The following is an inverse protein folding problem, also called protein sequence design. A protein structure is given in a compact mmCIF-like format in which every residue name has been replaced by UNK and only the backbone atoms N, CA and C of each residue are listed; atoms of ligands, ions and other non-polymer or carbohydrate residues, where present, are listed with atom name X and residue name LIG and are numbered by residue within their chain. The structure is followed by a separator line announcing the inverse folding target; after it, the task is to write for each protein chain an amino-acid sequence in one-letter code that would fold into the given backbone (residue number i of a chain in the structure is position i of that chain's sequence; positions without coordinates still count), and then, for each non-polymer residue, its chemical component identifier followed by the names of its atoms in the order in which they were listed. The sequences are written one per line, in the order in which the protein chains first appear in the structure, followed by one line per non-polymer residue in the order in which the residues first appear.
data_IF_453303069305
#
_entry.id   IF_453303069305
#
_cell.length_a   1.000
_cell.length_b   1.000
_cell.length_c   1.000
_cell.angle_alpha   90.00
_cell.angle_beta   90.00
_cell.angle_gamma   90.00
#
_symmetry.space_group_name_H-M   'P 1'
#
loop_
_entity.id
_entity.type
_entity.pdbx_description
1 polymer ?
#
# COMPACT_ATOMS: atom_id res chain seq x y z
N UNK A 1 -11.70 24.42 -57.92
CA UNK A 1 -11.10 23.64 -56.84
C UNK A 1 -11.61 23.66 -55.66
N UNK A 2 -12.42 24.54 -55.22
CA UNK A 2 -13.24 25.18 -53.91
C UNK A 2 -14.08 23.75 -53.13
N UNK A 3 -15.15 23.27 -54.71
CA UNK A 3 -15.84 22.59 -54.14
C UNK A 3 -15.32 21.01 -53.38
N UNK A 4 -14.35 20.45 -53.93
CA UNK A 4 -12.81 19.50 -53.19
C UNK A 4 -12.91 19.54 -51.98
N UNK A 5 -12.21 20.97 -51.40
CA UNK A 5 -12.21 21.29 -49.79
C UNK A 5 -13.60 21.50 -49.16
N UNK A 6 -14.77 21.46 -49.65
CA UNK A 6 -15.84 21.49 -48.57
C UNK A 6 -16.47 20.40 -48.60
N UNK A 7 -16.13 19.52 -49.81
CA UNK A 7 -16.57 17.88 -49.54
C UNK A 7 -15.82 16.89 -48.26
N UNK A 8 -14.08 17.67 -48.14
CA UNK A 8 -13.43 17.09 -47.30
C UNK A 8 -14.05 17.62 -45.66
N UNK A 9 -14.40 18.93 -45.53
CA UNK A 9 -14.70 19.46 -44.41
C UNK A 9 -16.17 18.71 -44.11
N UNK A 10 -17.15 18.40 -44.90
CA UNK A 10 -18.98 17.95 -44.68
C UNK A 10 -17.89 16.16 -44.02
N UNK A 11 -17.17 15.34 -44.98
CA UNK A 11 -17.05 14.09 -44.41
C UNK A 11 -15.74 14.21 -43.25
N UNK A 12 -15.08 15.52 -42.96
CA UNK A 12 -14.54 15.36 -41.85
C UNK A 12 -15.66 15.74 -40.43
N UNK A 13 -16.38 16.42 -40.99
CA UNK A 13 -17.62 16.73 -39.56
C UNK A 13 -18.45 15.24 -39.02
N UNK A 14 -19.02 14.52 -40.75
CA UNK A 14 -19.62 13.82 -40.51
C UNK A 14 -18.91 12.64 -40.25
N UNK A 15 -17.70 12.02 -40.18
CA UNK A 15 -16.68 11.17 -39.37
C UNK A 15 -16.49 11.31 -38.13
N UNK A 16 -16.52 12.90 -37.66
CA UNK A 16 -16.50 13.56 -36.34
C UNK A 16 -17.60 13.24 -35.28
N UNK A 17 -18.75 13.26 -36.27
CA UNK A 17 -20.36 13.00 -35.10
C UNK A 17 -20.16 11.77 -35.36
N UNK A 18 -19.93 11.05 -36.43
CA UNK A 18 -20.14 9.40 -35.95
C UNK A 18 -19.19 8.82 -35.10
N UNK A 19 -17.77 9.64 -35.24
CA UNK A 19 -17.09 9.06 -34.19
C UNK A 19 -17.74 9.10 -32.67
N UNK A 20 -17.63 10.73 -32.74
CA UNK A 20 -18.37 11.01 -31.58
C UNK A 20 -19.55 9.96 -31.01
N UNK A 21 -20.66 9.67 -31.63
CA UNK A 21 -21.70 8.81 -31.94
C UNK A 21 -21.14 7.08 -31.29
N UNK A 22 -20.02 7.09 -31.53
CA UNK A 22 -20.03 5.92 -31.14
C UNK A 22 -18.56 5.83 -29.98
N UNK A 23 -18.38 7.32 -29.43
CA UNK A 23 -17.51 7.18 -28.02
C UNK A 23 -18.49 7.26 -26.86
N UNK A 24 -17.73 5.99 -26.14
CA UNK A 24 -18.33 5.62 -25.01
C UNK A 24 -17.52 6.97 -24.21
N UNK A 25 -18.55 7.32 -23.66
CA UNK A 25 -18.37 8.14 -22.03
C UNK A 25 -19.21 7.04 -21.34
N UNK A 26 -18.42 7.70 -19.85
CA UNK A 26 -19.26 6.68 -18.69
C UNK A 26 -19.68 8.27 -17.61
N UNK A 27 -20.32 8.08 -16.95
CA UNK A 27 -20.66 9.51 -16.17
C UNK A 27 -20.20 8.02 -14.67
N UNK A 28 -19.78 8.50 -13.40
CA UNK A 28 -19.57 7.91 -12.20
C UNK A 28 -20.28 8.98 -11.43
N UNK A 29 -21.16 8.60 -11.30
CA UNK A 29 -21.90 9.33 -9.76
C UNK A 29 -21.43 9.22 -8.64
N UNK A 30 -21.12 9.91 -7.57
CA UNK A 30 -20.86 9.16 -6.40
C UNK A 30 -21.92 10.52 -5.34
N UNK A 31 -22.89 8.97 -5.37
CA UNK A 31 -23.68 9.96 -4.29
C UNK A 31 -23.97 9.60 -2.64
N UNK A 32 -23.64 10.56 -2.10
CA UNK A 32 -23.58 10.46 -0.28
C UNK A 32 -24.65 10.69 0.28
N UNK A 33 -25.73 9.66 0.56
CA UNK A 33 -26.47 9.94 0.88
C UNK A 33 -26.52 9.26 2.64
N UNK A 34 -25.11 9.38 3.21
CA UNK A 34 -24.90 8.93 4.18
C UNK A 34 -25.04 10.21 5.52
N UNK A 35 -25.81 10.24 6.11
CA UNK A 35 -26.03 11.60 7.00
C UNK A 35 -24.68 12.16 7.79
N UNK A 36 -23.70 11.63 7.97
CA UNK A 36 -22.82 11.71 8.98
C UNK A 36 -21.25 11.35 8.01
N UNK A 37 -21.09 11.00 7.46
CA UNK A 37 -20.12 10.64 6.60
C UNK A 37 -19.72 11.89 5.50
N UNK A 38 -18.52 12.27 4.98
CA UNK A 38 -18.08 13.14 3.82
C UNK A 38 -16.97 12.08 3.28
N UNK A 39 -17.15 12.17 1.93
CA UNK A 39 -16.02 11.79 1.08
C UNK A 39 -15.12 13.27 0.64
N UNK A 40 -13.65 13.19 1.26
CA UNK A 40 -12.69 13.61 0.88
C UNK A 40 -11.57 13.75 0.36
N UNK A 41 -10.28 14.43 -0.22
CA UNK A 41 -9.21 14.32 -0.88
C UNK A 41 -9.16 12.80 -2.32
N UNK A 42 -10.19 12.80 -3.09
CA UNK A 42 -10.31 12.19 -4.09
C UNK A 42 -9.19 12.31 -5.02
N UNK A 43 -8.68 10.92 -5.00
CA UNK A 43 -7.71 11.14 -5.81
C UNK A 43 -7.97 10.05 -7.32
N UNK A 44 -7.68 9.98 -8.43
CA UNK A 44 -7.67 8.92 -8.76
C UNK A 44 -6.79 8.43 -10.77
N UNK A 45 -6.98 7.37 -10.34
CA UNK A 45 -6.36 6.85 -12.01
C UNK A 45 -6.88 5.94 -12.96
N UNK A 46 -6.37 6.17 -14.13
CA UNK A 46 -7.21 5.66 -15.14
C UNK A 46 -5.98 4.73 -15.86
N UNK A 47 -6.24 3.20 -15.62
CA UNK A 47 -5.21 2.72 -16.74
C UNK A 47 -5.87 3.06 -18.55
N UNK A 48 -6.61 3.13 -18.60
CA UNK A 48 -7.07 3.27 -19.93
C UNK A 48 -8.68 4.26 -20.31
N UNK A 49 -8.42 5.00 -21.23
CA UNK A 49 -9.30 6.38 -21.50
C UNK A 49 -9.24 6.90 -20.62
N UNK A 50 -9.62 8.44 -20.10
CA UNK A 50 -9.41 9.46 -19.13
C UNK A 50 -10.55 10.02 -19.29
N UNK A 51 -10.22 11.16 -17.93
CA UNK A 51 -11.38 11.41 -16.99
C UNK A 51 -11.55 13.28 -17.58
N UNK A 52 -12.73 13.43 -17.99
CA UNK A 52 -13.19 14.91 -18.30
C UNK A 52 -13.12 15.76 -17.38
N UNK A 53 -12.96 16.82 -17.30
CA UNK A 53 -13.09 17.75 -15.96
C UNK A 53 -12.00 17.20 -14.81
N UNK A 54 -12.45 18.29 -13.99
CA UNK A 54 -11.90 18.32 -12.43
C UNK A 54 -12.97 17.72 -11.68
N UNK A 55 -11.58 17.00 -10.70
CA UNK A 55 -12.41 16.34 -9.93
C UNK A 55 -12.97 17.22 -8.39
N UNK A 56 -14.16 17.12 -7.96
CA UNK A 56 -14.31 17.73 -6.93
C UNK A 56 -13.72 17.13 -5.61
N UNK A 57 -13.46 18.47 -5.01
CA UNK A 57 -12.44 18.06 -3.81
C UNK A 57 -13.11 17.27 -2.45
N UNK A 58 -14.44 17.42 -2.30
CA UNK A 58 -15.22 16.99 -1.22
C UNK A 58 -16.68 15.82 -1.93
N UNK A 59 -17.43 14.67 -1.34
CA UNK A 59 -18.74 14.61 -1.66
C UNK A 59 -19.46 14.91 -0.08
N UNK A 60 -20.35 16.05 -0.02
CA UNK A 60 -20.73 16.16 1.27
C UNK A 60 -21.87 15.59 1.70
N UNK A 61 -22.61 15.02 2.98
CA UNK A 61 -24.03 14.50 2.79
C UNK A 61 -25.11 14.49 1.88
N UNK A 62 -25.70 14.16 1.91
CA UNK A 62 -26.85 14.38 0.82
C UNK A 62 -26.33 15.07 -0.39
N UNK A 63 -25.49 15.35 -0.87
CA UNK A 63 -24.90 15.66 -2.40
C UNK A 63 -24.62 14.40 -3.40
N UNK A 64 -24.42 14.89 -4.47
CA UNK A 64 -24.16 13.59 -6.13
C UNK A 64 -23.59 14.70 -6.82
N UNK A 65 -22.15 13.97 -6.78
CA UNK A 65 -20.83 14.31 -7.44
C UNK A 65 -20.57 13.40 -8.92
N UNK A 66 -20.79 14.27 -9.96
CA UNK A 66 -20.79 13.35 -11.40
C UNK A 66 -19.18 13.37 -11.88
N UNK A 67 -18.85 12.78 -12.34
CA UNK A 67 -17.51 12.44 -12.84
C UNK A 67 -17.43 11.77 -14.37
N UNK A 68 -16.93 12.41 -15.37
CA UNK A 68 -17.03 12.13 -17.01
C UNK A 68 -15.65 11.60 -17.56
N UNK A 69 -16.13 10.26 -17.86
CA UNK A 69 -14.45 9.28 -18.52
C UNK A 69 -15.35 9.35 -19.93
N UNK A 70 -14.10 9.41 -20.70
CA UNK A 70 -13.87 9.00 -21.95
C UNK A 70 -13.31 7.64 -22.18
N UNK A 71 -13.76 6.73 -23.01
CA UNK A 71 -12.86 5.89 -23.69
C UNK A 71 -11.71 6.29 -24.69
N UNK A 72 -10.88 5.53 -24.36
CA UNK A 72 -9.54 5.39 -25.41
C UNK A 72 -10.43 5.65 -26.82
N UNK A 73 -9.90 6.36 -27.99
CA UNK A 73 -10.53 6.05 -29.21
C UNK A 73 -10.48 5.36 -29.84
N UNK A 74 -9.07 4.13 -29.24
CA UNK A 74 -8.34 3.14 -29.96
C UNK A 74 -8.79 2.03 -29.15
N UNK A 75 -9.65 2.05 -27.65
CA UNK A 75 -9.94 0.81 -27.19
C UNK A 75 -11.60 1.21 -26.72
N UNK A 76 -11.80 0.00 -26.86
CA UNK A 76 -13.54 -0.20 -26.66
C UNK A 76 -14.04 -0.30 -24.48
N UNK A 77 -12.71 0.09 -24.10
CA UNK A 77 -12.61 0.00 -22.90
C UNK A 77 -12.52 1.17 -21.44
N UNK A 78 -12.85 1.32 -20.43
CA UNK A 78 -12.51 2.32 -20.01
C UNK A 78 -12.24 1.30 -18.32
N UNK A 79 -10.95 2.15 -18.29
CA UNK A 79 -10.92 1.26 -16.69
C UNK A 79 -9.75 2.13 -15.97
N UNK A 80 -10.41 1.68 -14.56
CA UNK A 80 -9.63 3.00 -13.44
C UNK A 80 -9.36 2.53 -12.27
N UNK A 81 -9.66 3.00 -11.41
CA UNK A 81 -10.15 3.53 -9.85
C UNK A 81 -9.55 4.83 -9.13
N UNK A 82 -10.30 4.73 -8.24
CA UNK A 82 -10.65 6.68 -7.27
C UNK A 82 -10.43 5.93 -5.93
N UNK A 83 -10.02 6.85 -4.85
CA UNK A 83 -9.67 6.66 -3.48
C UNK A 83 -9.59 7.95 -3.03
N UNK A 84 -10.61 7.52 -2.05
CA UNK A 84 -11.30 8.84 -0.80
C UNK A 84 -10.93 8.42 0.17
N UNK A 85 -10.87 9.55 0.72
CA UNK A 85 -10.67 9.32 2.58
C UNK A 85 -11.81 9.96 2.89
N UNK A 86 -12.49 8.61 3.81
CA UNK A 86 -13.95 8.80 4.47
C UNK A 86 -13.31 9.73 6.03
N UNK A 87 -14.72 10.40 6.00
CA UNK A 87 -14.30 11.67 7.30
C UNK A 87 -15.52 11.79 7.73
N UNK A 88 -16.01 12.36 9.15
CA UNK A 88 -17.26 12.56 9.62
C UNK A 88 -17.20 14.46 8.48
N UNK A 89 -18.47 14.11 8.42
CA UNK A 89 -18.96 15.71 8.11
C UNK A 89 -19.26 16.12 9.54
N UNK A 90 -18.38 17.68 9.23
CA UNK A 90 -18.64 18.72 10.54
C UNK A 90 -19.46 19.26 10.08
N UNK A 91 -20.60 19.13 10.96
CA UNK A 91 -21.60 19.90 11.07
C UNK A 91 -21.46 21.14 12.07
N UNK A 92 -20.59 21.54 11.03
CA UNK A 92 -20.48 23.24 11.12
C UNK A 92 -22.22 23.40 10.32
N UNK A 93 -22.52 24.72 11.23
CA UNK A 93 -23.92 25.11 10.92
C UNK A 93 -23.85 26.21 10.17
N UNK A 94 -22.66 26.79 9.78
CA UNK A 94 -22.11 28.01 8.58
C UNK A 94 -21.33 26.84 7.61
N UNK A 95 -21.98 26.95 6.45
CA UNK A 95 -20.77 26.63 5.22
C UNK A 95 -19.90 27.53 4.82
N UNK A 96 -18.59 27.73 4.77
CA UNK A 96 -17.67 28.46 4.36
C UNK A 96 -17.57 28.45 3.15
N UNK A 97 -18.37 29.66 2.31
CA UNK A 97 -18.53 29.80 0.64
C UNK A 97 -17.23 29.85 0.63
N UNK A 98 -17.14 28.66 -0.57
CA UNK A 98 -16.02 28.60 -1.63
C UNK A 98 -16.20 29.65 -2.36
N UNK A 99 -14.78 30.85 -2.08
CA UNK A 99 -14.05 31.19 -2.88
C UNK A 99 -13.85 30.58 -4.03
N UNK A 100 -14.36 30.95 -5.16
CA UNK A 100 -14.50 30.11 -6.50
C UNK A 100 -12.93 31.58 -7.28
N UNK A 101 -12.02 30.56 -7.29
CA UNK A 101 -10.40 31.09 -7.28
C UNK A 101 -10.60 31.32 -9.00
N UNK A 102 -11.22 32.04 -9.67
CA UNK A 102 -11.19 32.40 -10.91
C UNK A 102 -10.37 33.41 -11.07
N UNK A 103 -9.50 33.14 -11.17
CA UNK A 103 -7.99 34.23 -11.86
C UNK A 103 -8.10 34.77 -13.05
N UNK A 104 -8.93 35.53 -13.54
CA UNK A 104 -8.77 36.67 -14.61
C UNK A 104 -7.59 37.82 -14.48
N UNK A 105 -6.79 38.01 -15.22
CA UNK A 105 -5.84 38.66 -15.68
C UNK A 105 -6.76 39.77 -16.07
N UNK A 106 -5.84 40.92 -15.02
CA UNK A 106 -6.40 42.54 -15.27
C UNK A 106 -5.16 43.39 -14.37
N UNK A 107 -4.14 43.85 -15.93
CA UNK A 107 -3.58 45.08 -15.30
C UNK A 107 -4.23 46.18 -14.78
N UNK A 108 -3.88 46.87 -13.57
CA UNK A 108 -3.45 48.04 -13.54
C UNK A 108 -2.68 48.79 -12.73
N UNK A 109 -2.12 49.64 -12.24
CA UNK A 109 -0.84 50.03 -11.00
C UNK A 109 -2.32 51.19 -10.07
N UNK A 110 -1.99 50.98 -8.80
CA UNK A 110 -1.66 52.62 -7.81
C UNK A 110 -1.23 52.04 -6.88
N UNK A 111 -0.09 52.72 -6.19
CA UNK A 111 1.28 53.47 -4.90
C UNK A 111 0.40 53.20 -3.89
N UNK A 112 1.07 52.87 -3.16
CA UNK A 112 1.52 53.85 -1.55
C UNK A 112 0.63 53.89 -0.61
N UNK A 113 0.84 53.25 0.32
CA UNK A 113 0.97 54.32 1.68
C UNK A 113 1.35 53.35 2.77
N UNK A 114 2.48 53.75 3.35
CA UNK A 114 2.89 53.19 4.88
C UNK A 114 1.79 53.69 5.73
N UNK A 115 1.77 52.78 7.07
CA UNK A 115 2.69 53.17 8.49
C UNK A 115 2.57 52.10 9.54
N UNK A 116 3.54 52.53 10.53
CA UNK A 116 3.84 51.96 11.45
C UNK A 116 3.06 52.33 12.69
N UNK A 117 2.81 51.21 13.64
CA UNK A 117 2.36 51.40 14.85
C UNK A 117 3.13 50.10 15.83
N UNK A 118 3.97 50.60 16.51
CA UNK A 118 4.40 50.28 18.09
C UNK A 118 3.15 50.34 19.11
N UNK A 119 3.05 49.41 20.18
CA UNK A 119 2.90 49.43 21.31
C UNK A 119 3.14 48.55 21.24
N UNK A 120 3.70 48.55 22.83
CA UNK A 120 4.26 47.91 24.02
C UNK A 120 2.69 47.91 24.85
N UNK A 121 2.62 46.80 25.38
CA UNK A 121 2.08 47.09 27.24
C UNK A 121 2.53 45.39 27.20
N UNK A 122 2.92 44.54 28.55
CA UNK A 122 2.77 44.75 29.83
C UNK A 122 1.82 43.22 30.13
N UNK A 123 2.58 42.66 30.66
CA UNK A 123 3.15 41.51 32.23
C UNK A 123 1.73 41.11 32.04
N UNK A 124 1.10 40.05 32.81
CA UNK A 124 0.44 38.79 33.66
C UNK A 124 1.06 37.61 33.42
N UNK A 125 1.83 37.49 34.38
CA UNK A 125 2.39 35.95 34.82
C UNK A 125 1.19 35.42 36.22
N UNK A 126 0.20 34.43 35.32
CA UNK A 126 -0.55 33.43 35.95
C UNK A 126 -0.14 32.64 36.10
N UNK A 127 0.01 32.09 36.94
CA UNK A 127 0.59 30.74 37.79
C UNK A 127 -0.76 29.62 37.87
N UNK A 128 -1.23 29.32 36.77
CA UNK A 128 -1.97 28.24 36.50
C UNK A 128 -1.17 26.62 36.85
N UNK A 129 -1.29 26.22 38.32
CA UNK A 129 -0.98 25.42 38.59
C UNK A 129 -1.75 24.39 38.02
N UNK A 130 -1.60 23.76 36.66
CA UNK A 130 -2.13 22.68 35.73
C UNK A 130 -1.80 21.69 37.27
N UNK A 131 -3.23 20.84 37.68
CA UNK A 131 -3.09 19.47 38.65
C UNK A 131 -2.89 18.69 37.34
N UNK A 132 -1.90 17.92 37.11
CA UNK A 132 -1.84 16.85 36.43
C UNK A 132 -2.79 15.57 36.90
N UNK A 133 -3.99 15.41 36.96
CA UNK A 133 -4.55 14.62 36.82
C UNK A 133 -4.15 13.64 35.63
N UNK A 134 -3.74 12.57 36.41
CA UNK A 134 -3.67 10.68 35.46
C UNK A 134 -4.76 10.50 34.65
N UNK A 135 -4.62 10.93 33.10
CA UNK A 135 -5.50 9.71 32.00
C UNK A 135 -4.62 9.43 31.59
N UNK A 136 -4.48 8.18 32.12
CA UNK A 136 -4.50 6.83 31.21
C UNK A 136 -5.27 6.53 30.27
N UNK A 137 -5.38 7.74 29.00
CA UNK A 137 -6.34 7.41 28.10
C UNK A 137 -5.43 6.87 27.20
N UNK A 138 -5.89 5.55 26.98
CA UNK A 138 -6.26 4.53 25.88
C UNK A 138 -5.99 5.19 24.44
N UNK A 139 -4.69 5.71 23.61
CA UNK A 139 -4.40 6.83 22.66
C UNK A 139 -4.94 5.63 21.75
N UNK A 140 -6.06 5.18 21.55
CA UNK A 140 -6.47 4.43 20.17
C UNK A 140 -6.08 5.34 19.57
N UNK A 141 -5.21 4.99 18.42
CA UNK A 141 -4.41 4.90 17.24
C UNK A 141 -5.72 5.46 16.08
N UNK A 142 -5.46 6.47 15.81
CA UNK A 142 -6.46 7.00 14.88
C UNK A 142 -6.16 6.41 13.32
N UNK A 143 -7.05 5.27 12.79
CA UNK A 143 -6.68 4.56 11.84
C UNK A 143 -7.70 5.58 10.52
N UNK A 144 -7.01 5.99 9.93
CA UNK A 144 -7.48 6.60 8.70
C UNK A 144 -8.31 5.63 7.72
N UNK A 145 -9.51 5.62 7.44
CA UNK A 145 -10.24 4.95 6.42
C UNK A 145 -10.91 6.19 4.84
N UNK A 146 -9.88 4.80 4.02
CA UNK A 146 -10.50 5.24 2.86
C UNK A 146 -11.14 4.28 2.06
N UNK A 147 -11.97 4.80 1.24
CA UNK A 147 -12.59 4.05 -0.29
C UNK A 147 -12.01 3.97 -1.31
N UNK A 148 -11.91 2.91 -1.61
CA UNK A 148 -11.52 2.53 -3.26
C UNK A 148 -12.52 1.75 -3.62
N UNK A 149 -12.79 2.62 -5.12
CA UNK A 149 -13.55 1.97 -6.09
C UNK A 149 -12.96 1.98 -7.31
N UNK A 150 -12.84 0.95 -7.95
CA UNK A 150 -12.37 0.55 -9.55
C UNK A 150 -13.64 -0.19 -10.33
N UNK A 151 -12.91 0.35 -11.26
CA UNK A 151 -13.91 0.03 -12.57
C UNK A 151 -13.02 -0.75 -13.98
N UNK A 152 -13.89 -1.39 -14.69
CA UNK A 152 -13.83 -2.17 -15.91
C UNK A 152 -15.34 -1.98 -16.60
N UNK A 153 -15.28 -0.94 -17.44
CA UNK A 153 -16.19 -0.61 -18.63
C UNK A 153 -16.23 -1.30 -19.61
N UNK A 154 -16.79 -2.01 -20.34
CA UNK A 154 -16.63 -2.21 -21.48
C UNK A 154 -17.79 -2.24 -22.83
N UNK A 155 -17.86 -1.84 -23.94
CA UNK A 155 -18.59 -1.70 -24.82
C UNK A 155 -19.57 -2.65 -25.22
N UNK A 156 -18.64 -3.67 -25.27
CA UNK A 156 -19.56 -5.03 -25.40
C UNK A 156 -18.94 -6.03 -24.25
N UNK A 157 -19.77 -6.56 -23.72
CA UNK A 157 -19.97 -7.52 -22.74
C UNK A 157 -20.16 -7.52 -21.32
N UNK A 158 -19.45 -7.70 -20.32
CA UNK A 158 -19.81 -7.65 -19.22
C UNK A 158 -18.83 -6.42 -18.05
N UNK A 159 -19.51 -5.54 -17.53
CA UNK A 159 -18.66 -4.63 -16.63
C UNK A 159 -18.51 -5.29 -15.23
N UNK A 160 -17.01 -5.20 -15.04
CA UNK A 160 -16.66 -5.50 -13.39
C UNK A 160 -16.51 -4.17 -12.97
N UNK A 161 -16.60 -4.56 -11.77
CA UNK A 161 -16.29 -3.25 -10.20
C UNK A 161 -15.18 -3.66 -9.20
N UNK A 162 -15.10 -3.46 -8.89
CA UNK A 162 -14.37 -3.39 -7.50
C UNK A 162 -14.25 -2.31 -6.21
N UNK A 163 -15.22 -2.50 -4.97
CA UNK A 163 -15.41 -1.82 -3.72
C UNK A 163 -14.68 -2.10 -2.82
N UNK A 164 -13.97 -1.89 -2.19
CA UNK A 164 -13.18 -2.17 -0.54
C UNK A 164 -12.70 -1.29 0.05
N UNK A 165 -12.32 -0.97 1.23
CA UNK A 165 -11.68 0.11 2.18
C UNK A 165 -10.37 -0.36 2.10
N UNK A 166 -9.81 0.61 2.37
CA UNK A 166 -8.31 1.04 2.57
C UNK A 166 -8.36 1.45 3.95
N UNK A 167 -7.43 0.79 5.29
CA UNK A 167 -6.87 1.81 6.63
C UNK A 167 -5.31 1.82 6.44
N UNK A 168 -5.41 3.10 6.73
CA UNK A 168 -3.78 3.08 7.01
C UNK A 168 -3.74 3.86 8.64
N UNK A 169 -2.65 4.11 9.28
CA UNK A 169 -2.15 4.45 10.43
C UNK A 169 -2.29 5.33 10.50
N UNK A 170 -2.10 6.33 11.58
CA UNK A 170 -2.16 7.95 11.73
C UNK A 170 -0.61 8.64 11.20
N UNK A 171 0.04 7.38 11.70
CA UNK A 171 1.62 7.96 11.58
C UNK A 171 2.04 6.85 10.24
N UNK A 172 0.86 6.65 9.27
CA UNK A 172 1.51 6.43 8.33
C UNK A 172 0.28 6.38 7.18
N UNK A 173 -0.01 8.17 7.09
CA UNK A 173 -1.14 8.39 6.21
C UNK A 173 -0.61 8.79 4.79
N UNK A 174 -1.06 7.75 3.68
CA UNK A 174 -0.34 7.94 2.43
C UNK A 174 -1.00 9.56 1.90
N UNK A 175 0.14 10.10 1.65
CA UNK A 175 -0.37 10.75 0.18
C UNK A 175 -1.03 10.55 -0.84
N UNK A 176 -1.91 10.46 -1.45
CA UNK A 176 -2.43 9.30 -2.49
C UNK A 176 -2.24 10.44 -3.69
N UNK A 177 -1.39 10.24 -4.40
CA UNK A 177 -0.90 10.75 -5.82
C UNK A 177 -1.67 9.63 -7.21
N UNK A 178 -1.49 10.30 -7.92
CA UNK A 178 -1.85 9.18 -9.43
C UNK A 178 -0.76 8.18 -9.39
N UNK A 179 0.91 8.90 -9.28
CA UNK A 179 1.48 7.13 -9.35
C UNK A 179 1.07 6.09 -8.22
N UNK A 180 1.02 6.77 -7.15
CA UNK A 180 1.06 5.53 -5.90
C UNK A 180 -0.35 4.83 -6.21
N UNK A 181 -1.38 5.58 -6.57
CA UNK A 181 -2.71 5.01 -6.99
C UNK A 181 -2.36 4.19 -8.09
N UNK A 182 -1.65 4.28 -8.88
CA UNK A 182 -1.58 3.26 -10.05
C UNK A 182 -0.69 2.17 -9.91
N UNK A 183 0.29 2.19 -9.21
CA UNK A 183 0.96 1.02 -8.32
C UNK A 183 -0.22 0.04 -7.25
N UNK A 184 -0.80 0.96 -6.85
CA UNK A 184 -1.75 0.15 -5.72
C UNK A 184 -2.51 -0.79 -6.80
N UNK A 185 -3.23 -0.41 -7.96
CA UNK A 185 -4.21 -0.78 -8.81
C UNK A 185 -3.36 -1.67 -9.65
N UNK A 186 -2.55 -1.65 -10.11
CA UNK A 186 -1.75 -2.73 -10.44
C UNK A 186 -1.36 -3.70 -9.98
N UNK A 187 -1.25 -3.72 -8.72
CA UNK A 187 -0.64 -4.84 -7.76
C UNK A 187 -1.67 -5.31 -6.83
N UNK A 188 -2.64 -4.87 -6.69
CA UNK A 188 -3.64 -5.26 -5.80
C UNK A 188 -5.17 -5.40 -6.22
N UNK A 189 -5.12 -4.78 -7.46
CA UNK A 189 -6.81 -4.29 -7.51
C UNK A 189 -7.40 -4.70 -9.04
N UNK A 190 -6.29 -4.78 -9.62
CA UNK A 190 -6.51 -5.30 -11.32
C UNK A 190 -6.73 -6.97 -11.75
N UNK A 191 -6.53 -7.65 -10.54
CA UNK A 191 -7.05 -8.85 -11.21
C UNK A 191 -8.09 -9.39 -9.75
N UNK A 192 -8.66 -8.53 -9.17
CA UNK A 192 -9.82 -8.26 -7.92
C UNK A 192 -11.39 -8.43 -8.51
N UNK A 193 -11.35 -7.75 -9.92
CA UNK A 193 -12.41 -7.36 -10.42
C UNK A 193 -13.81 -8.75 -10.28
N UNK A 194 -15.21 -8.00 -9.65
CA UNK A 194 -16.28 -9.07 -9.96
C UNK A 194 -17.24 -8.51 -10.95
N UNK A 195 -17.70 -9.20 -12.01
CA UNK A 195 -18.66 -8.78 -12.52
C UNK A 195 -20.02 -8.55 -12.35
N UNK A 196 -20.52 -7.89 -12.57
CA UNK A 196 -21.51 -6.90 -12.29
C UNK A 196 -22.48 -6.85 -13.13
N UNK A 197 -23.22 -8.07 -13.28
CA UNK A 197 -24.49 -8.47 -14.35
C UNK A 197 -25.57 -8.20 -13.87
N UNK A 198 -25.42 -6.02 -13.95
CA UNK A 198 -27.09 -5.28 -13.23
C UNK A 198 -27.42 -6.10 -12.07
N UNK A 199 -26.60 -6.30 -11.05
CA UNK A 199 -26.93 -6.28 -9.94
C UNK A 199 -26.35 -5.39 -9.31
N UNK A 200 -26.77 -4.95 -8.03
CA UNK A 200 -25.98 -4.14 -7.32
C UNK A 200 -24.98 -4.85 -6.58
N UNK A 201 -23.97 -4.36 -6.79
CA UNK A 201 -22.85 -4.75 -5.21
C UNK A 201 -22.69 -4.10 -4.63
N UNK A 202 -23.06 -4.79 -3.16
CA UNK A 202 -23.30 -3.98 -1.91
C UNK A 202 -22.05 -4.47 -0.85
N UNK A 203 -21.76 -3.55 -0.49
CA UNK A 203 -20.62 -3.96 0.89
C UNK A 203 -21.00 -2.98 2.09
N UNK A 204 -20.93 -3.46 3.32
CA UNK A 204 -21.18 -2.78 4.38
C UNK A 204 -19.56 -3.16 5.47
N UNK A 205 -19.68 -2.09 6.44
CA UNK A 205 -18.78 -1.91 7.16
C UNK A 205 -19.86 -1.42 8.54
N UNK A 206 -18.80 -1.56 9.86
CA UNK A 206 -18.75 -0.54 11.07
C UNK A 206 -17.62 -0.35 11.25
N UNK A 207 -17.11 1.14 11.49
CA UNK A 207 -16.22 1.41 12.02
C UNK A 207 -16.40 1.55 13.48
N UNK A 208 -15.15 1.46 14.69
CA UNK A 208 -15.37 1.90 15.37
C UNK A 208 -15.81 3.20 16.22
N UNK A 209 -17.16 2.50 16.86
CA UNK A 209 -18.04 4.21 17.51
C UNK A 209 -18.29 5.33 16.33
N UNK A 210 -18.71 4.25 14.85
CA UNK A 210 -19.79 4.90 13.70
C UNK A 210 -20.88 4.36 13.79
N UNK A 211 -22.00 4.73 13.06
CA UNK A 211 -23.44 4.06 12.58
C UNK A 211 -22.22 3.02 11.06
N UNK A 212 -23.14 1.93 11.35
CA UNK A 212 -22.74 0.93 9.94
C UNK A 212 -23.16 1.93 8.83
N UNK A 213 -22.51 1.76 7.40
CA UNK A 213 -22.60 2.30 6.34
C UNK A 213 -22.24 0.80 5.11
N UNK A 214 -23.10 1.39 4.54
CA UNK A 214 -22.55 0.25 2.61
C UNK A 214 -22.34 1.30 1.96
N UNK A 215 -21.53 0.75 0.78
CA UNK A 215 -21.37 1.62 -0.30
C UNK A 215 -21.91 0.36 -1.34
N UNK A 216 -22.96 0.87 -2.50
CA UNK A 216 -23.74 0.42 -3.32
C UNK A 216 -22.88 0.79 -4.97
N UNK A 217 -22.58 0.01 -5.31
CA UNK A 217 -21.89 0.10 -6.97
C UNK A 217 -23.10 -0.28 -8.02
N UNK A 218 -23.68 0.59 -8.66
CA UNK A 218 -24.72 0.50 -9.76
C UNK A 218 -24.40 0.28 -11.11
N UNK A 219 -24.06 -0.40 -11.99
CA UNK A 219 -23.95 -0.39 -13.22
C UNK A 219 -25.16 -0.29 -14.47
N UNK A 220 -25.20 0.85 -15.09
CA UNK A 220 -26.18 0.96 -15.85
C UNK A 220 -25.33 -0.03 -17.60
N UNK A 221 -25.84 -0.86 -17.92
CA UNK A 221 -25.67 -1.85 -18.90
C UNK A 221 -26.00 -0.51 -20.39
N UNK A 222 -26.39 0.24 -20.45
CA UNK A 222 -26.51 1.25 -21.41
C UNK A 222 -25.08 1.78 -22.35
N UNK A 223 -25.17 2.15 -23.31
CA UNK A 223 -23.79 2.35 -24.11
C UNK A 223 -23.58 3.71 -24.09
N UNK A 224 -24.47 4.83 -23.09
CA UNK A 224 -23.59 5.69 -22.65
C UNK A 224 -23.47 5.18 -21.03
N UNK A 225 -22.55 4.22 -20.32
CA UNK A 225 -22.42 3.79 -19.26
C UNK A 225 -22.89 4.88 -18.01
N UNK A 226 -23.48 3.83 -17.10
CA UNK A 226 -23.63 4.81 -15.51
C UNK A 226 -23.19 4.04 -14.59
N UNK A 227 -22.31 4.36 -13.97
CA UNK A 227 -22.15 3.82 -12.27
C UNK A 227 -22.21 4.82 -11.49
N UNK A 228 -23.33 4.21 -10.67
CA UNK A 228 -23.16 4.82 -9.70
C UNK A 228 -22.75 4.22 -8.20
N UNK A 229 -22.39 5.39 -7.51
CA UNK A 229 -21.65 4.76 -5.79
C UNK A 229 -22.09 5.61 -4.88
N UNK A 230 -23.07 4.72 -4.36
CA UNK A 230 -23.81 5.23 -3.32
C UNK A 230 -23.45 5.09 -1.82
N UNK A 231 -22.75 6.06 -1.11
CA UNK A 231 -22.76 5.37 0.15
C UNK A 231 -23.98 6.15 1.25
N UNK A 232 -24.60 4.94 2.12
CA UNK A 232 -25.16 5.11 2.64
C UNK A 232 -25.54 4.76 3.78
N UNK A 233 -26.25 4.82 4.56
CA UNK A 233 -26.41 4.10 6.10
C UNK A 233 -26.88 2.23 5.96
N UNK A 234 -25.91 1.45 6.24
CA UNK A 234 -25.98 0.26 6.46
C UNK A 234 -27.59 -0.13 6.82
N UNK A 235 -28.64 -1.15 6.26
CA UNK A 235 -29.90 -1.56 6.38
C UNK A 235 -29.74 -3.07 6.85
N UNK A 236 -28.42 -3.41 6.93
CA UNK A 236 -28.63 -5.15 7.51
C UNK A 236 -27.45 -5.65 8.35
N UNK A 237 -27.22 -6.15 9.42
CA UNK A 237 -26.35 -6.77 9.69
C UNK A 237 -24.78 -6.85 9.17
N UNK A 238 -24.02 -7.00 9.81
CA UNK A 238 -22.46 -6.20 8.76
C UNK A 238 -22.26 -7.57 8.75
N UNK A 239 -21.80 -7.91 7.22
CA UNK A 239 -20.71 -8.86 7.22
C UNK A 239 -19.38 -8.54 8.44
N UNK A 240 -19.02 -9.00 9.10
CA UNK A 240 -17.53 -8.61 9.88
C UNK A 240 -16.95 -9.20 9.96
N UNK A 241 -16.34 -10.38 8.50
CA UNK A 241 -15.58 -10.90 7.80
C UNK A 241 -14.78 -10.49 6.85
N UNK A 242 -15.38 -9.63 6.59
CA UNK A 242 -14.60 -8.49 5.13
C UNK A 242 -13.72 -7.37 5.89
N UNK A 243 -12.63 -7.41 6.43
CA UNK A 243 -11.61 -6.36 6.73
C UNK A 243 -11.48 -5.94 5.72
N UNK A 244 -11.10 -3.88 6.06
CA UNK A 244 -10.50 -3.40 5.37
C UNK A 244 -9.22 -3.72 4.57
N UNK A 245 -8.80 -3.76 3.12
CA UNK A 245 -6.97 -4.01 2.95
C UNK A 245 -6.35 -2.77 4.02
N UNK A 246 -5.44 -3.25 4.80
CA UNK A 246 -4.43 -2.51 5.22
C UNK A 246 -3.57 -2.19 4.75
N UNK A 247 -3.45 -0.73 3.92
CA UNK A 247 -2.20 -0.44 3.96
C UNK A 247 -1.28 -0.62 4.77
N UNK A 248 -0.75 -1.57 4.28
CA UNK A 248 1.18 -1.62 4.95
C UNK A 248 1.34 -0.95 3.27
N UNK A 249 2.14 0.33 3.60
CA UNK A 249 2.76 1.04 2.66
C UNK A 249 4.05 0.21 2.86
N UNK A 250 3.75 -0.96 1.73
CA UNK A 250 5.54 -1.12 1.31
C UNK A 250 5.88 0.58 1.55
N UNK A 251 6.25 0.78 2.58
CA UNK A 251 8.01 1.56 2.62
C UNK A 251 8.31 0.88 0.96
N UNK A 252 8.26 1.88 0.16
CA UNK A 252 9.55 1.44 -0.94
C UNK A 252 10.83 1.29 0.02
N UNK A 253 11.22 -0.10 0.44
CA UNK A 253 12.25 0.12 1.19
C UNK A 253 13.54 0.53 0.10
N UNK A 254 13.06 2.39 0.05
CA UNK A 254 13.91 3.47 -0.55
C UNK A 254 14.83 3.66 0.81
N UNK A 255 16.27 2.43 0.37
CA UNK A 255 17.34 2.63 0.73
C UNK A 255 16.74 1.73 1.85
N UNK A 256 17.61 0.32 2.41
CA UNK A 256 18.20 -0.41 3.25
C UNK A 256 18.53 0.93 4.01
N UNK A 257 18.99 1.32 5.53
CA UNK A 257 18.71 2.07 6.05
C UNK A 257 20.02 1.24 7.03
N UNK A 258 21.11 1.74 6.19
CA UNK A 258 22.32 1.37 7.13
C UNK A 258 22.87 2.06 8.59
N UNK A 259 22.55 0.76 9.69
CA UNK A 259 23.39 1.65 10.51
C UNK A 259 24.94 1.80 10.79
N UNK A 260 24.72 3.18 11.07
CA UNK A 260 26.03 4.00 10.76
C UNK A 260 27.15 2.88 11.90
N UNK A 261 26.34 2.26 12.36
CA UNK A 261 27.51 1.73 13.38
C UNK A 261 27.85 0.05 12.54
N UNK A 262 27.60 -0.30 11.47
CA UNK A 262 28.04 -1.34 10.80
C UNK A 262 29.09 -0.86 10.10
N UNK A 263 29.67 0.37 10.09
CA UNK A 263 30.91 0.50 9.62
C UNK A 263 31.86 0.45 10.05
N UNK A 264 31.70 0.33 11.66
CA UNK A 264 33.23 -0.72 12.76
C UNK A 264 32.86 -1.63 12.56
N UNK A 265 32.27 -2.82 12.04
CA UNK A 265 32.56 -4.39 11.71
C UNK A 265 33.01 -4.55 10.15
N UNK A 266 33.24 -3.62 9.27
CA UNK A 266 33.40 -3.84 8.05
C UNK A 266 34.73 -3.32 8.09
N UNK A 267 36.02 -4.12 7.72
CA UNK A 267 37.17 -3.99 7.78
C UNK A 267 38.07 -3.14 6.43
N UNK A 268 38.41 -1.54 6.74
CA UNK A 268 38.09 -1.43 5.64
C UNK A 268 39.30 -1.30 4.17
N UNK A 269 39.77 -3.21 4.67
CA UNK A 269 40.85 -3.37 3.46
C UNK A 269 40.64 -5.16 2.99
N UNK A 270 39.98 -5.16 2.19
CA UNK A 270 40.55 -6.26 1.12
C UNK A 270 41.82 -6.49 0.40
N UNK A 271 42.74 -7.07 1.60
CA UNK A 271 43.61 -7.44 1.13
C UNK A 271 43.77 -8.84 -0.10
N UNK A 272 43.91 -8.62 -1.09
CA UNK A 272 43.70 -9.14 -2.04
C UNK A 272 44.11 -10.99 -2.35
N UNK A 273 43.43 -11.92 -2.11
CA UNK A 273 44.05 -12.89 -1.68
C UNK A 273 43.40 -13.95 -2.74
N UNK A 274 43.44 -15.03 -3.77
CA UNK A 274 42.83 -15.87 -4.80
C UNK A 274 42.36 -17.11 -4.71
N UNK A 275 41.54 -17.23 -3.62
CA UNK A 275 40.84 -17.66 -3.42
C UNK A 275 39.44 -18.18 -2.47
N UNK A 276 38.39 -17.53 -3.10
CA UNK A 276 37.48 -16.86 -2.18
C UNK A 276 36.57 -18.15 -1.93
N UNK A 277 36.14 -18.51 -1.01
CA UNK A 277 34.96 -18.81 -0.77
C UNK A 277 34.36 -17.76 -0.08
N UNK A 278 32.52 -18.29 0.19
CA UNK A 278 31.14 -17.67 -0.21
C UNK A 278 30.88 -17.77 1.26
N UNK A 279 30.30 -16.77 2.15
CA UNK A 279 29.44 -17.39 3.60
C UNK A 279 28.21 -15.97 3.45
N UNK A 280 27.69 -16.35 4.16
CA UNK A 280 26.09 -15.29 4.49
C UNK A 280 25.65 -15.84 6.30
N UNK A 281 25.96 -14.54 6.45
CA UNK A 281 25.50 -14.68 7.61
C UNK A 281 24.86 -13.79 8.41
N UNK A 282 23.56 -14.15 9.25
CA UNK A 282 22.41 -14.19 9.13
C UNK A 282 22.16 -13.74 10.80
N UNK A 283 21.34 -12.28 11.42
CA UNK A 283 21.32 -12.25 12.74
C UNK A 283 19.65 -11.93 12.53
N UNK A 284 19.33 -12.03 13.46
CA UNK A 284 17.71 -11.90 13.38
C UNK A 284 17.30 -11.72 15.18
N UNK A 285 17.36 -10.30 15.42
CA UNK A 285 16.88 -9.30 16.51
C UNK A 285 15.40 -9.66 16.37
N UNK A 286 15.26 -10.63 17.80
CA UNK A 286 13.84 -10.00 17.73
C UNK A 286 12.83 -8.85 18.72
N UNK A 287 13.19 -7.44 18.27
CA UNK A 287 13.03 -6.91 19.36
C UNK A 287 11.47 -6.76 19.74
N UNK A 288 10.82 -7.16 19.13
CA UNK A 288 9.30 -7.32 19.58
C UNK A 288 9.02 -7.40 21.10
N UNK A 289 7.99 -6.80 21.97
CA UNK A 289 7.68 -7.54 23.52
C UNK A 289 6.57 -8.54 23.51
N UNK A 290 6.04 -8.79 22.27
CA UNK A 290 4.74 -9.19 21.92
C UNK A 290 5.13 -10.76 21.27
N UNK A 291 5.95 -11.11 20.67
CA UNK A 291 5.46 -12.45 19.52
C UNK A 291 7.66 -12.94 20.33
N UNK A 292 7.75 -13.93 19.89
CA UNK A 292 8.24 -14.94 20.07
C UNK A 292 8.22 -15.54 18.49
N UNK A 293 9.80 -15.88 17.90
CA UNK A 293 10.03 -16.80 16.94
C UNK A 293 10.34 -18.08 17.21
N UNK A 294 9.17 -19.14 17.13
CA UNK A 294 9.96 -20.59 17.60
C UNK A 294 9.21 -21.69 16.64
N UNK A 295 10.03 -22.88 16.55
CA UNK A 295 10.32 -23.38 15.72
C UNK A 295 11.13 -23.58 14.31
N UNK A 296 12.20 -22.94 14.70
CA UNK A 296 12.94 -22.61 14.10
C UNK A 296 13.84 -23.65 13.04
N UNK A 297 13.20 -23.59 11.69
CA UNK A 297 14.09 -24.55 10.58
C UNK A 297 14.65 -23.89 10.24
N UNK A 298 15.93 -24.53 9.79
CA UNK A 298 16.74 -24.74 8.46
C UNK A 298 16.63 -25.35 7.24
N UNK A 299 17.17 -25.26 6.04
CA UNK A 299 17.44 -26.11 4.94
C UNK A 299 18.48 -25.55 4.11
N UNK A 300 19.04 -26.20 3.32
CA UNK A 300 20.05 -26.29 2.84
C UNK A 300 19.92 -26.64 1.45
N UNK A 301 19.99 -25.53 0.09
CA UNK A 301 19.82 -25.93 -1.06
C UNK A 301 21.38 -25.95 -1.87
N UNK A 302 22.41 -24.96 -1.29
CA UNK A 302 23.62 -25.33 -1.45
C UNK A 302 24.90 -24.73 -0.63
N UNK A 303 25.85 -25.56 -0.55
CA UNK A 303 26.50 -24.97 0.84
C UNK A 303 26.42 -26.12 2.07
N UNK A 304 27.10 -25.19 3.45
CA UNK A 304 26.57 -25.95 4.39
C UNK A 304 26.74 -25.21 5.49
N UNK A 305 25.40 -25.08 7.32
CA UNK A 305 25.52 -24.71 7.53
C UNK A 305 26.52 -24.75 9.02
N UNK A 306 27.43 -23.46 9.05
CA UNK A 306 28.46 -23.56 10.21
C UNK A 306 27.85 -23.70 11.66
N UNK A 307 26.79 -23.08 11.63
CA UNK A 307 26.11 -23.12 13.52
C UNK A 307 24.82 -23.15 13.28
N UNK A 308 23.97 -23.94 13.86
CA UNK A 308 22.74 -24.93 14.22
C UNK A 308 22.43 -23.31 14.29
N UNK A 309 20.73 -23.51 13.98
CA UNK A 309 19.93 -22.55 14.23
C UNK A 309 19.14 -22.79 15.65
N UNK A 310 18.95 -21.54 16.13
CA UNK A 310 17.71 -20.93 17.37
C UNK A 310 16.96 -21.86 17.11
N UNK A 311 16.24 -22.67 18.10
CA UNK A 311 14.61 -23.31 17.42
C UNK A 311 13.87 -22.14 17.88
N UNK A 312 14.15 -21.02 19.40
CA UNK A 312 13.00 -20.04 19.81
C UNK A 312 14.04 -18.89 20.06
N UNK A 313 13.55 -17.77 19.38
CA UNK A 313 13.77 -16.40 19.58
C UNK A 313 13.14 -15.44 20.50
N UNK A 314 13.00 -15.61 22.04
CA UNK A 314 11.98 -14.49 22.77
C UNK A 314 12.20 -13.42 22.12
N UNK A 315 11.14 -12.51 23.04
CA UNK A 315 11.05 -11.37 23.01
C UNK A 315 12.46 -10.38 23.17
N UNK A 316 13.03 -9.26 22.62
CA UNK A 316 14.24 -8.76 22.98
C UNK A 316 15.82 -9.86 22.84
N UNK A 317 15.46 -11.11 21.93
CA UNK A 317 16.17 -12.19 21.96
C UNK A 317 17.19 -11.87 20.28
N UNK A 318 18.21 -12.54 19.90
CA UNK A 318 18.86 -12.12 18.94
C UNK A 318 19.27 -13.67 18.84
N UNK A 319 19.28 -14.25 17.17
CA UNK A 319 19.68 -15.34 16.78
C UNK A 319 20.49 -15.24 15.17
N UNK A 320 22.18 -15.98 15.75
CA UNK A 320 22.69 -15.75 14.62
C UNK A 320 23.35 -17.59 14.01
N UNK A 321 22.88 -17.24 12.50
CA UNK A 321 23.34 -18.20 12.15
C UNK A 321 24.10 -17.99 10.51
N UNK A 322 25.15 -18.78 10.57
CA UNK A 322 26.06 -18.70 9.28
C UNK A 322 26.13 -20.15 8.42
N UNK A 323 26.03 -19.86 6.61
CA UNK A 323 26.14 -20.31 5.72
C UNK A 323 27.50 -20.49 5.13
N UNK A 324 27.98 -21.32 4.78
CA UNK A 324 29.46 -21.76 3.79
C UNK A 324 29.04 -22.53 2.93
N UNK A 325 30.25 -22.03 1.62
CA UNK A 325 30.29 -22.83 0.70
C UNK A 325 30.87 -24.10 1.15
N UNK A 326 30.26 -24.88 0.27
CA UNK A 326 30.73 -26.25 0.19
C UNK A 326 32.52 -26.37 -0.01
N UNK A 327 32.51 -25.79 -1.05
CA UNK A 327 33.63 -25.79 -2.07
C UNK A 327 33.92 -24.68 -2.43
N UNK A 328 35.18 -24.14 -3.01
CA UNK A 328 35.60 -22.60 -3.31
C UNK A 328 35.12 -22.51 -4.61
N UNK A 329 33.70 -23.15 -5.30
CA UNK A 329 33.77 -22.47 -6.15
C UNK A 329 31.89 -22.50 -6.49
N UNK A 330 31.43 -22.96 -5.53
CA UNK A 330 30.01 -23.37 -5.25
C UNK A 330 29.45 -21.75 -5.08
N UNK A 331 28.27 -21.42 -4.98
CA UNK A 331 27.43 -20.90 -4.51
C UNK A 331 26.53 -21.31 -3.32
N UNK A 332 26.50 -20.20 -2.17
CA UNK A 332 25.56 -20.99 -1.38
C UNK A 332 23.95 -19.68 -1.50
N UNK A 333 23.39 -21.43 -0.95
CA UNK A 333 22.02 -21.62 -1.06
C UNK A 333 21.01 -21.84 0.24
N UNK A 334 20.50 -20.91 0.91
CA UNK A 334 19.42 -21.49 2.48
C UNK A 334 18.49 -20.85 2.55
N UNK A 335 17.74 -21.44 3.34
CA UNK A 335 16.78 -20.82 3.79
C UNK A 335 16.35 -21.08 5.47
N UNK A 336 15.82 -20.43 5.97
CA UNK A 336 15.71 -20.31 7.52
C UNK A 336 13.99 -19.81 7.67
N UNK A 337 13.12 -20.84 8.52
CA UNK A 337 11.98 -20.28 8.59
C UNK A 337 11.53 -20.28 10.31
N UNK A 338 11.16 -19.68 10.66
CA UNK A 338 10.93 -19.23 12.00
C UNK A 338 9.41 -19.10 11.97
N UNK A 339 7.95 -19.86 12.90
CA UNK A 339 7.10 -19.68 13.88
C UNK A 339 6.71 -18.35 14.09
N UNK A 340 5.95 -17.34 13.92
CA UNK A 340 5.90 -16.44 14.72
C UNK A 340 4.64 -16.73 15.67
N UNK A 341 4.84 -16.81 17.23
CA UNK A 341 4.10 -17.09 18.49
C UNK A 341 3.75 -16.03 18.95
N UNK A 342 3.11 -15.37 19.97
CA UNK A 342 2.38 -14.98 20.83
C UNK A 342 2.68 -15.14 22.22
N UNK A 343 3.52 -14.54 22.70
CA UNK A 343 4.47 -15.08 24.19
C UNK A 343 2.84 -15.12 25.32
N UNK A 344 1.87 -14.63 24.86
CA UNK A 344 0.67 -15.00 26.69
C UNK A 344 -0.29 -15.56 25.48
N UNK A 345 -0.44 -16.02 24.28
CA UNK A 345 -1.31 -16.87 23.65
C UNK A 345 -0.74 -17.95 22.95
N UNK A 346 -1.48 -18.97 22.97
CA UNK A 346 -1.54 -20.38 22.32
C UNK A 346 -1.80 -20.09 20.61
N UNK A 347 -2.28 -19.36 20.41
CA UNK A 347 -2.88 -19.19 19.22
C UNK A 347 -2.35 -18.30 18.01
N UNK A 348 -2.24 -18.64 16.50
CA UNK A 348 -1.30 -18.09 15.63
C UNK A 348 -1.84 -16.66 15.34
N UNK A 349 -0.70 -15.97 15.28
CA UNK A 349 -0.97 -14.12 15.49
C UNK A 349 -2.05 -13.78 14.26
N UNK A 350 -2.18 -14.70 13.14
CA UNK A 350 -2.94 -13.99 11.83
C UNK A 350 -4.45 -14.78 11.85
N UNK A 351 -4.91 -14.28 11.96
CA UNK A 351 -7.16 -14.49 11.70
C UNK A 351 -6.77 -16.64 11.54
N UNK A 352 -6.33 -16.88 12.74
CA UNK A 352 -6.24 -18.19 13.34
C UNK A 352 -5.39 -19.32 11.93
N UNK A 353 -4.35 -18.89 11.66
CA UNK A 353 -3.77 -18.65 10.44
C UNK A 353 -2.32 -18.71 11.25
N UNK A 354 -0.92 -19.75 10.91
CA UNK A 354 0.16 -20.05 11.03
C UNK A 354 0.93 -19.24 10.59
N UNK A 355 1.68 -18.31 10.99
CA UNK A 355 2.71 -17.52 10.18
C UNK A 355 3.94 -17.58 10.51
N UNK A 356 4.73 -17.29 9.36
CA UNK A 356 6.11 -17.90 9.60
C UNK A 356 6.84 -16.79 9.04
N UNK A 357 7.82 -16.47 9.51
CA UNK A 357 9.06 -15.58 9.51
C UNK A 357 10.03 -16.47 7.92
N UNK A 358 10.16 -16.34 6.98
CA UNK A 358 10.80 -17.19 5.92
C UNK A 358 12.62 -15.65 5.09
N UNK A 359 13.21 -16.73 5.92
CA UNK A 359 14.54 -15.19 5.30
C UNK A 359 15.09 -16.52 4.46
N UNK A 360 15.40 -16.24 3.00
CA UNK A 360 15.78 -17.05 2.18
C UNK A 360 17.11 -15.93 1.75
N UNK A 361 18.50 -16.94 1.67
CA UNK A 361 20.09 -16.19 1.26
C UNK A 361 20.16 -17.34 0.14
N UNK A 362 20.72 -16.50 -0.18
CA UNK A 362 21.91 -16.77 -1.44
C UNK A 362 23.41 -15.74 -1.77
N UNK A 363 24.31 -16.74 -1.56
CA UNK A 363 25.74 -16.15 -2.09
C UNK A 363 26.07 -16.16 -2.74
N UNK A 364 26.77 -15.93 -3.39
CA UNK A 364 27.79 -15.95 -4.47
C UNK A 364 29.42 -15.11 -4.68
N UNK A 365 30.06 -15.95 -5.65
CA UNK A 365 31.38 -15.10 -5.07
C UNK A 365 30.98 -13.75 -6.03
N UNK A 366 30.37 -12.92 -6.85
CA UNK A 366 30.20 -11.80 -7.25
C UNK A 366 29.42 -11.71 -6.71
N UNK A 367 29.37 -10.13 -6.20
CA UNK A 367 28.93 -9.32 -5.04
C UNK A 367 27.63 -8.84 -5.91
N UNK A 368 27.48 -8.83 -6.93
CA UNK A 368 25.84 -8.89 -8.09
C UNK A 368 25.16 -10.05 -7.66
N UNK A 369 25.52 -11.09 -7.51
CA UNK A 369 24.74 -12.28 -7.15
C UNK A 369 24.28 -12.56 -5.63
N UNK A 370 24.76 -12.03 -5.29
CA UNK A 370 24.14 -11.92 -3.35
C UNK A 370 23.11 -11.36 -3.52
N UNK A 371 21.99 -12.48 -2.76
CA UNK A 371 20.60 -11.74 -2.43
C UNK A 371 20.37 -12.32 -1.12
N UNK A 372 19.37 -11.50 -0.79
CA UNK A 372 18.35 -11.80 0.76
C UNK A 372 17.35 -11.42 0.73
N UNK A 373 16.08 -12.40 0.75
CA UNK A 373 15.28 -12.02 0.85
C UNK A 373 14.37 -12.30 1.78
N UNK A 374 13.80 -11.83 2.91
CA UNK A 374 12.75 -11.90 3.87
C UNK A 374 11.08 -11.78 3.68
N UNK A 375 10.15 -12.16 4.17
CA UNK A 375 8.70 -12.21 3.68
C UNK A 375 7.94 -12.93 5.33
N UNK A 376 6.56 -12.79 5.05
CA UNK A 376 6.05 -13.39 6.16
C UNK A 376 5.22 -14.56 5.29
N UNK A 377 5.15 -16.02 5.68
CA UNK A 377 4.25 -16.54 4.82
C UNK A 377 3.11 -17.50 6.46
N UNK A 378 1.80 -17.34 5.55
CA UNK A 378 0.37 -17.46 6.22
C UNK A 378 -0.22 -18.56 5.57
N UNK A 379 -0.15 -19.94 6.70
CA UNK A 379 -0.66 -20.57 6.61
C UNK A 379 -1.32 -21.25 7.27
N UNK A 380 -2.56 -22.30 6.40
CA UNK A 380 -3.22 -23.23 7.57
C UNK A 380 -2.89 -24.47 7.81
N UNK A 381 -1.52 -24.67 7.59
CA UNK A 381 -0.83 -25.68 8.12
C UNK A 381 0.73 -25.53 8.97
N UNK A 382 0.00 -26.10 10.32
CA UNK A 382 1.41 -25.78 11.33
C UNK A 382 2.52 -26.37 10.77
N UNK A 383 2.71 -27.48 9.98
CA UNK A 383 4.24 -27.98 9.77
C UNK A 383 4.33 -27.73 8.63
N UNK A 384 4.03 -27.00 8.20
CA UNK A 384 4.96 -25.60 6.85
C UNK A 384 6.34 -26.05 6.80
N UNK A 385 6.90 -25.77 8.02
CA UNK A 385 8.21 -25.42 8.32
C UNK A 385 8.67 -26.60 8.01
N UNK A 386 8.48 -27.73 8.61
CA UNK A 386 8.51 -29.27 9.00
C UNK A 386 9.00 -30.10 8.07
N UNK A 387 8.69 -29.59 6.27
CA UNK A 387 8.74 -30.19 5.22
C UNK A 387 9.21 -29.66 4.61
N UNK A 388 10.81 -30.61 4.26
CA UNK A 388 11.68 -30.06 2.81
C UNK A 388 11.12 -29.59 2.29
N UNK A 389 10.00 -30.33 1.58
CA UNK A 389 9.05 -29.70 0.23
C UNK A 389 8.74 -28.21 -0.02
N UNK A 390 8.28 -28.20 1.46
CA UNK A 390 7.24 -26.51 1.03
C UNK A 390 8.55 -25.59 1.49
N UNK A 391 9.56 -26.15 2.00
CA UNK A 391 10.63 -24.76 1.96
C UNK A 391 11.39 -25.00 0.90
N UNK A 392 11.80 -25.41 0.01
CA UNK A 392 12.11 -26.14 -1.48
C UNK A 392 11.25 -25.26 -2.47
N UNK A 393 10.01 -25.88 -2.38
CA UNK A 393 9.13 -25.27 -3.40
C UNK A 393 9.09 -23.40 -3.22
N UNK A 394 8.87 -22.56 -1.94
CA UNK A 394 9.15 -21.71 -1.77
C UNK A 394 10.30 -20.95 -1.93
N UNK A 395 11.44 -21.43 -1.72
CA UNK A 395 12.85 -21.27 -2.32
C UNK A 395 12.76 -21.15 -3.78
N UNK A 396 12.39 -21.97 -4.53
CA UNK A 396 12.10 -21.55 -5.68
C UNK A 396 11.12 -20.39 -6.36
N UNK A 397 10.09 -20.53 -5.40
CA UNK A 397 8.98 -19.46 -5.96
C UNK A 397 9.83 -17.99 -5.67
N UNK A 398 10.83 -17.68 -4.31
CA UNK A 398 11.43 -16.54 -3.84
C UNK A 398 12.80 -16.64 -4.74
N UNK A 399 13.45 -16.82 -4.79
CA UNK A 399 14.61 -16.83 -6.12
C UNK A 399 14.28 -16.60 -7.26
N UNK A 400 13.42 -17.04 -7.62
CA UNK A 400 12.96 -16.56 -9.20
C UNK A 400 12.35 -15.35 -9.39
N UNK A 401 11.34 -15.07 -8.28
CA UNK A 401 10.39 -13.76 -8.84
C UNK A 401 11.02 -12.51 -7.45
N UNK A 402 11.59 -12.53 -6.83
CA UNK A 402 11.53 -11.47 -5.84
C UNK A 402 12.62 -10.75 -5.14
N UNK A 403 14.25 -12.30 -5.42
CA UNK A 403 15.52 -11.54 -4.60
C UNK A 403 15.84 -10.00 -5.27
N UNK A 404 15.61 -9.18 -5.36
CA UNK A 404 15.73 -7.25 -5.46
C UNK A 404 16.81 -6.89 -4.97
N UNK A 405 17.64 -7.38 -4.11
CA UNK A 405 18.90 -6.79 -3.17
C UNK A 405 20.32 -7.64 -4.16
N UNK A 406 21.26 -6.31 -4.24
CA UNK A 406 22.61 -6.91 -4.70
C UNK A 406 23.60 -6.13 -3.41
N UNK A 407 24.61 -7.24 -2.98
CA UNK A 407 25.92 -7.25 -2.70
C UNK A 407 25.91 -6.39 -1.45
N UNK A 408 25.15 -6.08 -0.52
CA UNK A 408 25.68 -5.20 0.51
C UNK A 408 24.88 -6.05 1.93
N UNK A 409 24.91 -5.91 2.86
CA UNK A 409 24.36 -6.15 4.38
C UNK A 409 23.18 -5.33 4.21
N UNK A 410 22.06 -5.97 4.47
CA UNK A 410 21.06 -5.73 4.33
C UNK A 410 20.10 -5.88 5.79
N UNK A 411 19.42 -4.20 6.21
CA UNK A 411 18.64 -4.32 7.56
C UNK A 411 17.24 -4.41 6.71
N UNK A 412 16.20 -5.04 7.79
CA UNK A 412 14.50 -5.24 7.08
C UNK A 412 14.40 -5.29 8.60
N UNK A 413 13.29 -4.55 8.15
CA UNK A 413 12.32 -4.29 9.56
C UNK A 413 10.85 -4.56 9.23
N UNK A 414 10.59 -5.41 10.39
CA UNK A 414 9.09 -5.67 10.11
C UNK A 414 8.16 -4.45 11.59
N UNK A 415 8.14 -3.37 10.62
CA UNK A 415 7.68 -2.41 11.63
C UNK A 415 6.58 -2.67 12.49
N UNK A 416 5.66 -3.55 12.26
CA UNK A 416 4.27 -4.11 12.97
C UNK A 416 4.85 -4.92 14.35
N UNK A 417 5.98 -5.80 13.94
CA UNK A 417 6.08 -6.72 14.59
C UNK A 417 7.69 -6.31 15.70
N UNK A 418 8.09 -5.42 15.19
CA UNK A 418 9.70 -5.24 15.87
C UNK A 418 10.41 -5.71 15.44
N UNK A 419 10.77 -6.51 14.65
CA UNK A 419 11.56 -7.83 13.86
C UNK A 419 12.31 -7.32 13.19
N UNK A 420 14.14 -6.95 13.70
CA UNK A 420 15.10 -6.25 12.95
C UNK A 420 16.02 -7.81 12.23
N UNK A 421 15.92 -7.82 10.93
CA UNK A 421 16.87 -8.71 10.32
C UNK A 421 18.20 -7.99 9.87
N UNK A 422 19.53 -8.53 9.96
CA UNK A 422 20.92 -8.08 9.76
C UNK A 422 21.33 -9.19 9.24
N UNK A 423 21.68 -9.09 8.04
CA UNK A 423 22.95 -10.12 7.06
C UNK A 423 23.68 -9.34 7.00
N UNK A 424 25.21 -10.27 7.00
CA UNK A 424 26.50 -9.57 6.41
C UNK A 424 26.96 -11.11 5.58
N UNK A 425 27.15 -10.52 4.28
CA UNK A 425 27.93 -11.02 3.32
C UNK A 425 29.29 -11.27 3.16
N UNK A 426 29.86 -11.68 3.55
CA UNK A 426 31.54 -12.34 3.82
C UNK A 426 31.93 -12.48 2.90
N UNK A 427 32.82 -12.16 1.96
CA UNK A 427 33.36 -12.80 1.04
C UNK A 427 34.57 -13.19 2.13
N UNK A 428 34.53 -14.77 2.21
CA UNK A 428 35.38 -14.97 3.47
C UNK A 428 37.50 -14.32 3.18
N UNK A 429 38.07 -13.59 3.76
CA UNK A 429 39.37 -13.71 3.64
C UNK A 429 39.83 -15.26 4.55
N UNK A 430 40.29 -15.76 4.08
CA UNK A 430 40.80 -17.25 5.36
C UNK A 430 42.33 -17.63 4.73
N UNK A 431 43.06 -17.37 6.08
CA UNK A 431 44.58 -17.86 5.94
C UNK A 431 45.25 -17.97 4.95
#
# INVERSE_FOLDING_TARGET
MDIALEAVDVVQQAAGEAYNATRTTTDINFINAHKQLQLVRLTRHCSTGQCVGAVPFCVAPDTTETFTFDADSTRFTLNGCMISRISRATLTGDAPAVKENTQASGEDANEAKENANEKDEAEEEEDEEDEYADAEGNQQTREHLYLLVAWKIRLKGTNQAFVDLVSASELDVPQWNNELLKRFYEEHVRDRFTSAHGEVHTRSWQLENTSPFSVDLTFNNKRQGQVDITLKTAERSIDQSARPFQMVQSNNYSDIIWDPVDHLYADPRPQHSSMTSCSVELFIHNNSRRVELSDGEQDTFCGAWETELQHSVPPGGVSRTKLVCASTFEDVKGCVVYQIQHTQRDRPLLWGRYVFLVVDMRSAKTSERRRMYAGLVVTKNPRFARTHQAIERLHSDLAERRMLSFGKPSIWRLDQLDITLRTAFQPDAHA
#
